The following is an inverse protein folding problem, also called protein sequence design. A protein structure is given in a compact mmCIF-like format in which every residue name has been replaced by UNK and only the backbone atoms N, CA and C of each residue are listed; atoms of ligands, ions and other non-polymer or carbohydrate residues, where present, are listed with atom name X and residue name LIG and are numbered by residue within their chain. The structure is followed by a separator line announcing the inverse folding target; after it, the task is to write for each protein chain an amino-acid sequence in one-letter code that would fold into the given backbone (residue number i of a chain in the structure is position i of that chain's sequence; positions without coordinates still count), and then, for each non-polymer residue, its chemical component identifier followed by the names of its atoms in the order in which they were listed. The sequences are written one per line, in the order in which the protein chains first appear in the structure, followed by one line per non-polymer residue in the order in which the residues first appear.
data_IF_806642841993
#
_entry.id   IF_806642841993
#
_cell.length_a   1.000
_cell.length_b   1.000
_cell.length_c   1.000
_cell.angle_alpha   90.00
_cell.angle_beta   90.00
_cell.angle_gamma   90.00
#
_symmetry.space_group_name_H-M   'P 1'
#
loop_
_entity.id
_entity.type
_entity.pdbx_description
1 polymer ?
#
# COMPACT_ATOMS: atom_id res chain seq x y z
N UNK A 1 -2.90 25.02 4.82
CA UNK A 1 -3.99 24.00 4.86
C UNK A 1 -4.50 24.33 6.16
N UNK A 2 -6.02 24.94 5.94
CA UNK A 2 -7.05 24.49 7.13
C UNK A 2 -7.16 23.55 7.36
N UNK A 3 -6.83 22.68 8.47
CA UNK A 3 -7.72 21.53 8.78
C UNK A 3 -8.83 21.13 9.34
N UNK A 4 -9.98 22.21 9.32
CA UNK A 4 -10.96 22.28 9.68
C UNK A 4 -11.63 22.44 8.65
N UNK A 5 -11.14 22.96 7.14
CA UNK A 5 -11.56 22.94 5.69
C UNK A 5 -11.44 21.15 5.47
N UNK A 6 -9.85 20.75 5.72
CA UNK A 6 -10.00 19.54 4.86
C UNK A 6 -10.80 18.40 5.29
N UNK A 7 -10.81 18.73 6.82
CA UNK A 7 -11.50 17.75 7.44
C UNK A 7 -13.59 17.88 7.29
N UNK A 8 -13.94 19.19 6.73
CA UNK A 8 -15.71 18.77 5.94
C UNK A 8 -15.57 17.86 4.51
N UNK A 9 -14.74 17.58 4.30
CA UNK A 9 -14.80 16.77 2.78
C UNK A 9 -14.09 15.68 2.98
N UNK A 10 -13.27 15.00 3.95
CA UNK A 10 -12.08 14.01 4.45
C UNK A 10 -12.68 13.54 5.89
N UNK A 11 -13.50 12.09 5.88
CA UNK A 11 -13.35 11.60 7.35
C UNK A 11 -12.14 10.68 7.32
N UNK A 12 -11.30 10.80 8.59
CA UNK A 12 -10.32 9.88 8.76
C UNK A 12 -10.81 8.93 10.24
N UNK A 13 -10.69 7.89 9.52
CA UNK A 13 -10.78 6.75 11.44
C UNK A 13 -9.02 6.57 11.60
N UNK A 14 -8.54 6.42 12.57
CA UNK A 14 -7.40 6.42 13.29
C UNK A 14 -7.48 5.04 14.47
N UNK A 15 -6.40 3.48 14.15
CA UNK A 15 -6.21 2.95 14.65
C UNK A 15 -4.87 2.85 15.37
N UNK A 16 -4.61 3.57 16.84
CA UNK A 16 -3.61 4.20 16.78
C UNK A 16 -2.36 3.24 17.63
N UNK A 17 -2.72 1.92 17.84
CA UNK A 17 -1.90 0.70 18.08
C UNK A 17 -3.27 -0.43 17.35
N UNK A 18 -2.55 -1.32 16.61
CA UNK A 18 -3.45 -2.40 16.45
C UNK A 18 -2.71 -3.79 16.93
N UNK A 19 -1.35 -3.72 17.44
CA UNK A 19 -0.79 -4.97 18.30
C UNK A 19 -0.29 -4.19 19.49
N UNK A 20 -1.26 -3.95 20.58
CA UNK A 20 -1.16 -3.18 21.95
C UNK A 20 -0.29 -4.21 22.53
N UNK A 21 -0.65 -5.42 22.55
CA UNK A 21 0.99 -6.50 23.11
C UNK A 21 1.95 -6.67 22.46
N UNK A 22 2.04 -6.53 21.31
CA UNK A 22 3.45 -6.48 20.67
C UNK A 22 4.09 -5.42 21.02
N UNK A 23 3.32 -4.21 21.29
CA UNK A 23 3.66 -3.22 21.57
C UNK A 23 4.50 -2.71 23.12
N UNK A 24 3.71 -3.30 23.71
CA UNK A 24 3.94 -3.63 25.45
C UNK A 24 5.50 -4.10 25.67
N UNK A 25 5.23 -5.58 24.85
CA UNK A 25 6.42 -6.33 25.11
C UNK A 25 7.12 -6.37 24.20
N UNK A 26 7.44 -5.23 23.30
CA UNK A 26 8.55 -4.85 22.74
C UNK A 26 9.02 -6.06 21.39
N UNK A 27 7.93 -6.78 21.20
CA UNK A 27 8.05 -7.92 20.07
C UNK A 27 6.85 -7.24 18.46
N UNK A 28 7.15 -8.45 17.73
CA UNK A 28 6.94 -8.24 16.18
C UNK A 28 5.26 -9.05 16.34
N UNK A 29 5.35 -10.01 17.11
CA UNK A 29 4.02 -10.99 17.30
C UNK A 29 2.86 -10.53 18.36
N UNK A 30 2.06 -10.95 18.29
CA UNK A 30 0.81 -10.82 19.22
C UNK A 30 1.13 -11.42 20.19
N UNK A 31 0.24 -11.94 21.39
CA UNK A 31 0.84 -12.46 22.77
C UNK A 31 0.41 -14.20 22.44
N UNK A 32 -0.36 -14.74 21.13
CA UNK A 32 -0.56 -16.15 20.90
C UNK A 32 0.87 -16.28 19.63
N UNK A 33 1.82 -15.10 19.28
CA UNK A 33 2.74 -15.37 18.43
C UNK A 33 3.00 -15.56 16.78
N UNK A 34 1.83 -15.13 16.71
CA UNK A 34 1.60 -14.40 15.25
C UNK A 34 1.55 -13.46 14.78
N UNK A 35 2.55 -13.19 13.84
CA UNK A 35 2.69 -11.29 13.21
C UNK A 35 1.54 -11.37 12.80
N UNK A 36 0.94 -10.26 12.93
CA UNK A 36 -0.42 -9.68 12.53
C UNK A 36 -0.21 -9.10 11.20
N UNK A 37 0.32 -8.37 10.80
CA UNK A 37 0.68 -8.18 9.43
C UNK A 37 1.38 -9.56 8.80
N UNK A 38 0.51 -10.46 8.48
CA UNK A 38 0.33 -12.02 7.66
C UNK A 38 -1.14 -12.48 7.99
N UNK A 39 -1.92 -11.77 8.55
CA UNK A 39 -2.85 -12.76 8.65
C UNK A 39 -4.18 -11.37 8.48
N UNK A 40 -4.37 -10.83 7.78
CA UNK A 40 -5.53 -9.93 7.17
C UNK A 40 -6.58 -10.49 6.33
N UNK A 41 -5.58 -11.64 5.66
CA UNK A 41 -6.89 -12.18 4.58
C UNK A 41 -7.61 -13.24 5.52
N UNK A 42 -7.06 -13.71 6.95
CA UNK A 42 -7.47 -15.13 7.49
C UNK A 42 -8.23 -14.17 8.49
N UNK A 43 -7.81 -13.35 9.29
CA UNK A 43 -8.61 -12.48 10.17
C UNK A 43 -8.58 -13.56 11.70
N UNK A 44 -7.59 -14.45 11.71
CA UNK A 44 -7.67 -15.25 12.72
C UNK A 44 -7.26 -14.53 14.22
N UNK A 45 -6.57 -13.67 14.31
CA UNK A 45 -5.75 -12.91 15.12
C UNK A 45 -7.45 -11.86 15.40
N UNK A 46 -7.25 -11.20 16.81
CA UNK A 46 -8.74 -9.91 17.20
C UNK A 46 -8.01 -8.86 16.27
N UNK A 47 -6.83 -8.84 16.83
CA UNK A 47 -6.22 -7.65 16.00
C UNK A 47 -7.14 -7.08 14.67
N UNK A 48 -6.62 -8.35 13.73
CA UNK A 48 -6.50 -7.91 12.48
C UNK A 48 -8.02 -8.33 11.84
N UNK A 49 -9.29 -9.31 12.66
CA UNK A 49 -10.41 -9.00 12.72
C UNK A 49 -10.48 -7.43 12.86
N UNK A 50 -11.01 -6.94 14.23
CA UNK A 50 -11.11 -5.53 14.36
C UNK A 50 -10.67 -5.11 13.50
N UNK A 51 -9.42 -4.73 13.09
CA UNK A 51 -8.71 -4.02 11.74
C UNK A 51 -9.76 -4.05 10.72
N UNK A 52 -9.85 -5.32 10.03
CA UNK A 52 -10.50 -5.25 9.05
C UNK A 52 -12.09 -5.45 8.81
N UNK A 53 -12.66 -5.02 9.90
CA UNK A 53 -13.87 -4.67 10.35
C UNK A 53 -14.48 -3.58 10.02
N UNK A 54 -13.23 -1.98 10.40
CA UNK A 54 -13.52 -1.03 10.24
C UNK A 54 -13.40 -0.83 9.10
N UNK A 55 -12.34 -1.36 7.66
CA UNK A 55 -12.34 -1.50 6.60
C UNK A 55 -13.86 -1.91 5.91
N UNK A 56 -14.18 -2.81 6.42
CA UNK A 56 -15.25 -3.31 5.53
C UNK A 56 -16.56 -2.61 5.86
N UNK A 57 -16.78 -2.08 7.09
CA UNK A 57 -17.36 -1.23 7.41
C UNK A 57 -17.62 0.53 6.64
N UNK A 58 -16.43 0.68 6.71
CA UNK A 58 -15.87 2.26 6.14
C UNK A 58 -16.14 2.16 4.49
N UNK A 59 -15.26 1.09 3.97
CA UNK A 59 -14.94 1.04 2.35
C UNK A 59 -14.20 2.18 2.54
N UNK A 60 -13.09 2.38 3.12
CA UNK A 60 -11.65 3.67 3.05
C UNK A 60 -11.37 3.74 1.31
N UNK A 61 -11.53 4.92 1.23
CA UNK A 61 -10.78 5.32 -0.03
C UNK A 61 -9.17 4.94 0.34
N UNK A 62 -8.77 4.94 0.82
CA UNK A 62 -7.14 4.62 1.39
C UNK A 62 -7.11 4.18 2.93
N UNK A 63 -6.30 3.30 2.85
CA UNK A 63 -6.09 2.12 3.65
C UNK A 63 -4.47 2.63 3.83
N UNK A 64 -3.92 3.01 4.87
CA UNK A 64 -2.34 3.21 5.59
C UNK A 64 -2.34 2.72 6.76
N UNK A 65 -1.08 1.69 6.49
CA UNK A 65 -0.24 1.12 7.54
C UNK A 65 1.03 1.83 7.89
N UNK A 66 1.66 2.36 9.17
CA UNK A 66 2.54 3.23 9.39
C UNK A 66 3.37 2.06 10.02
N UNK A 67 4.43 1.64 9.49
CA UNK A 67 5.65 1.05 10.17
C UNK A 67 6.94 1.50 10.40
N UNK A 68 8.27 1.01 10.51
CA UNK A 68 9.11 0.93 11.09
C UNK A 68 10.78 0.30 10.78
N UNK A 69 11.43 0.77 10.91
CA UNK A 69 12.59 0.16 11.14
C UNK A 69 13.66 0.13 9.90
N UNK A 70 13.86 1.01 8.86
CA UNK A 70 14.85 0.67 7.50
C UNK A 70 15.29 2.11 7.72
N UNK A 71 16.07 2.00 7.07
CA UNK A 71 17.51 2.91 6.70
C UNK A 71 16.64 4.47 6.05
N UNK A 72 15.48 3.98 5.05
CA UNK A 72 14.93 5.56 4.58
C UNK A 72 13.81 5.71 4.71
N UNK A 73 12.96 6.75 4.46
CA UNK A 73 11.37 6.92 3.87
C UNK A 73 11.01 6.39 2.66
N UNK A 74 10.55 4.79 2.90
CA UNK A 74 9.51 4.10 2.18
C UNK A 74 8.43 4.25 2.23
N UNK A 75 7.78 4.78 0.87
CA UNK A 75 6.05 4.87 0.71
C UNK A 75 5.45 3.96 -0.25
N UNK A 76 5.25 2.50 0.04
CA UNK A 76 5.07 1.57 -0.76
C UNK A 76 3.45 1.42 -1.17
N UNK A 77 2.92 1.87 -2.17
CA UNK A 77 1.76 2.00 -2.48
C UNK A 77 1.68 0.28 -2.74
N UNK A 78 0.53 -0.02 -3.11
CA UNK A 78 0.13 -1.45 -3.09
C UNK A 78 -0.31 -1.44 -4.78
N UNK A 79 0.63 -1.54 -5.39
CA UNK A 79 0.88 -1.99 -7.01
C UNK A 79 1.21 -3.04 -7.90
N UNK A 80 1.48 -3.73 -8.73
CA UNK A 80 1.98 -4.50 -9.28
C UNK A 80 3.74 -4.31 -8.72
N UNK A 81 4.44 -5.50 -8.60
CA UNK A 81 3.65 -6.71 -8.83
C UNK A 81 3.23 -7.61 -7.89
N UNK A 82 2.44 -7.27 -6.78
CA UNK A 82 1.92 -7.41 -5.99
C UNK A 82 0.79 -8.88 -6.80
N UNK A 83 -0.75 -8.56 -5.76
CA UNK A 83 -1.36 -9.59 -6.33
C UNK A 83 -2.14 -9.16 -7.66
N UNK A 84 -2.05 -10.47 -8.64
CA UNK A 84 -2.12 -10.46 -9.78
C UNK A 84 -3.70 -10.17 -10.06
N UNK A 85 -4.17 -10.27 -9.16
CA UNK A 85 -5.75 -10.44 -9.74
C UNK A 85 -6.70 -8.85 -8.97
N UNK A 86 -5.68 -7.93 -8.48
CA UNK A 86 -6.34 -6.42 -8.41
C UNK A 86 -6.53 -6.04 -9.95
N UNK A 87 -7.47 -5.13 -10.27
CA UNK A 87 -7.72 -4.35 -10.98
C UNK A 87 -7.17 -3.45 -11.14
N UNK A 88 -5.49 -3.19 -11.93
CA UNK A 88 -4.53 -2.48 -11.42
C UNK A 88 -4.80 -1.36 -12.84
N UNK A 89 -5.27 -1.57 -13.63
CA UNK A 89 -5.85 -0.61 -15.28
C UNK A 89 -6.99 0.50 -14.51
N UNK A 90 -7.69 0.15 -13.38
CA UNK A 90 -8.33 0.90 -12.63
C UNK A 90 -7.30 1.93 -11.36
N UNK A 91 -6.99 1.50 -10.72
CA UNK A 91 -6.25 1.90 -9.48
C UNK A 91 -4.68 2.02 -9.66
N UNK A 92 -4.09 1.35 -10.65
CA UNK A 92 -2.33 1.96 -10.22
C UNK A 92 -1.64 3.14 -10.37
N UNK A 93 -1.92 3.65 -11.26
CA UNK A 93 -1.86 5.14 -11.97
C UNK A 93 -1.94 5.79 -10.61
N UNK A 94 -3.75 5.42 -9.66
CA UNK A 94 -3.70 6.66 -9.07
C UNK A 94 -2.92 6.46 -7.71
N UNK A 95 -2.84 4.93 -7.66
CA UNK A 95 -2.02 4.75 -6.28
C UNK A 95 -0.35 5.49 -6.26
N UNK A 96 0.21 5.17 -7.41
CA UNK A 96 1.67 5.87 -8.01
C UNK A 96 1.59 7.07 -7.25
N UNK A 97 0.28 8.08 -7.94
CA UNK A 97 0.12 9.29 -7.60
C UNK A 97 0.02 10.04 -6.11
N UNK A 98 -0.54 8.85 -5.68
CA UNK A 98 -1.21 8.87 -4.11
C UNK A 98 0.24 8.76 -3.09
N UNK A 99 1.23 7.72 -3.37
CA UNK A 99 2.53 7.58 -2.92
C UNK A 99 3.52 8.69 -3.24
N UNK A 100 3.80 9.17 -4.44
CA UNK A 100 3.97 10.01 -4.68
C UNK A 100 3.58 12.09 -3.78
N UNK A 101 2.45 11.73 -3.73
CA UNK A 101 2.26 12.79 -2.76
C UNK A 101 2.74 13.02 -1.44
N UNK A 102 2.24 11.39 -0.80
CA UNK A 102 2.58 11.18 0.60
C UNK A 102 3.84 11.37 0.91
N UNK A 103 4.65 10.67 0.26
CA UNK A 103 6.50 11.19 -0.33
C UNK A 103 6.93 12.47 -0.35
N UNK A 104 6.43 13.40 -1.06
CA UNK A 104 6.35 14.68 -0.92
C UNK A 104 6.35 14.87 0.51
N UNK A 105 5.19 14.95 1.39
CA UNK A 105 4.70 15.26 2.43
C UNK A 105 5.38 14.80 3.44
N UNK A 106 5.67 14.02 3.67
CA UNK A 106 6.92 12.78 4.46
C UNK A 106 7.90 13.37 4.48
N UNK A 107 8.55 14.33 3.34
CA UNK A 107 10.25 15.09 3.54
C UNK A 107 9.64 16.17 3.41
N UNK A 108 8.62 16.93 3.73
CA UNK A 108 8.19 18.16 4.05
C UNK A 108 9.05 18.56 4.98
N UNK A 109 9.95 19.39 4.60
CA UNK A 109 10.18 19.69 6.64
C UNK A 109 11.38 19.22 7.38
N UNK A 110 11.04 17.99 6.71
CA UNK A 110 12.17 16.76 7.72
C UNK A 110 14.04 17.20 7.61
N UNK A 111 13.77 17.70 8.97
CA UNK A 111 15.40 17.65 9.13
C UNK A 111 16.32 16.82 9.07
N UNK A 112 16.14 15.39 8.82
CA UNK A 112 17.14 13.93 8.44
C UNK A 112 17.15 13.86 7.26
N UNK A 113 15.97 13.83 6.54
CA UNK A 113 15.58 13.20 5.47
C UNK A 113 14.71 14.12 4.17
N UNK A 114 15.67 13.94 3.05
CA UNK A 114 15.29 14.88 2.27
C UNK A 114 14.91 14.47 0.80
N UNK A 115 14.50 13.09 0.62
CA UNK A 115 14.26 12.36 -0.31
C UNK A 115 13.37 11.20 0.32
N UNK A 116 13.15 10.45 -0.61
CA UNK A 116 11.85 9.03 -0.13
C UNK A 116 12.00 7.94 -1.68
N UNK A 117 11.91 6.79 -0.99
CA UNK A 117 11.85 5.83 -1.93
C UNK A 117 10.71 5.44 -2.07
N UNK A 118 10.20 4.82 -3.44
CA UNK A 118 9.08 3.74 -3.84
C UNK A 118 9.48 3.06 -4.42
N UNK A 119 9.25 1.83 -3.65
CA UNK A 119 10.17 0.97 -4.04
C UNK A 119 9.23 -0.10 -5.53
N UNK A 120 7.78 0.36 -5.79
CA UNK A 120 7.46 0.22 -6.89
C UNK A 120 8.01 0.51 -8.31
N UNK A 121 7.90 2.03 -8.09
CA UNK A 121 9.00 2.58 -9.12
C UNK A 121 10.12 2.24 -9.75
N UNK A 122 10.85 1.94 -8.18
CA UNK A 122 12.14 1.27 -9.11
C UNK A 122 12.13 -0.01 -9.65
N UNK A 123 11.02 -1.28 -8.94
CA UNK A 123 11.16 -2.28 -9.66
C UNK A 123 10.61 -2.30 -11.03
N UNK A 124 9.11 -1.33 -11.18
CA UNK A 124 8.88 -1.44 -12.40
C UNK A 124 9.69 -0.76 -13.71
N UNK A 125 10.64 0.16 -13.45
CA UNK A 125 11.58 0.25 -14.25
C UNK A 125 12.61 -0.66 -14.46
N UNK A 126 12.49 -1.79 -14.07
CA UNK A 126 13.57 -2.63 -14.18
C UNK A 126 15.19 -1.82 -13.70
N UNK A 127 16.37 -3.01 -14.65
CA UNK A 127 17.80 -3.05 -13.98
C UNK A 127 18.22 -1.56 -14.70
N UNK A 128 17.74 -1.62 -16.14
CA UNK A 128 18.80 -0.37 -16.84
C UNK A 128 17.94 1.19 -16.63
N UNK A 129 16.62 1.03 -16.63
CA UNK A 129 15.66 1.86 -16.81
C UNK A 129 15.35 2.45 -15.01
N UNK A 130 15.67 1.62 -13.99
CA UNK A 130 15.39 2.51 -12.71
C UNK A 130 16.91 3.51 -12.45
N UNK A 131 15.76 4.29 -12.10
CA UNK A 131 15.98 5.67 -11.30
C UNK A 131 17.22 5.72 -10.16
N UNK A 132 17.42 4.87 -9.86
CA UNK A 132 18.49 4.40 -8.50
C UNK A 132 19.64 3.69 -9.67
N UNK A 133 19.26 2.92 -10.52
CA UNK A 133 20.30 1.89 -11.11
C UNK A 133 20.46 0.49 -10.53
N UNK A 134 19.71 0.16 -9.18
CA UNK A 134 20.22 -0.59 -8.81
C UNK A 134 18.87 -1.74 -9.55
N UNK A 135 19.77 -2.92 -9.49
CA UNK A 135 19.17 -4.38 -9.88
C UNK A 135 18.07 -4.63 -8.92
N UNK A 136 16.75 -5.32 -9.80
CA UNK A 136 15.82 -5.68 -8.21
C UNK A 136 15.67 -6.99 -8.34
N UNK A 137 16.63 -7.69 -7.12
CA UNK A 137 17.17 -8.69 -6.72
C UNK A 137 16.40 -9.68 -6.17
N UNK A 138 15.26 -9.27 -5.24
CA UNK A 138 14.11 -9.86 -4.50
C UNK A 138 12.88 -8.59 -4.45
N UNK A 139 11.67 -9.13 -4.81
CA UNK A 139 10.17 -8.63 -4.75
C UNK A 139 10.57 -7.70 -3.64
N UNK A 140 9.73 -6.98 -3.50
CA UNK A 140 9.50 -6.10 -2.34
C UNK A 140 8.67 -6.75 -0.92
N UNK A 141 8.18 -7.41 -1.93
CA UNK A 141 6.83 -7.83 -0.98
C UNK A 141 6.48 -9.40 -1.54
N UNK A 142 5.93 -10.22 -1.02
CA UNK A 142 5.02 -11.63 -1.55
C UNK A 142 3.93 -10.96 -2.12
N UNK A 143 3.26 -11.61 -3.19
CA UNK A 143 2.65 -11.94 -3.93
C UNK A 143 0.93 -12.53 -3.17
N UNK A 144 0.49 -11.78 -1.83
CA UNK A 144 -0.35 -12.16 -1.15
C UNK A 144 -1.02 -10.86 -0.30
N UNK A 145 -2.48 -11.44 0.02
CA UNK A 145 -3.63 -10.53 0.54
C UNK A 145 -3.29 -10.81 1.98
N UNK A 146 -2.06 -11.33 2.78
CA UNK A 146 -2.04 -11.39 4.49
C UNK A 146 -1.61 -10.22 4.58
N UNK A 147 -0.77 -9.00 3.85
CA UNK A 147 -0.44 -7.67 4.10
C UNK A 147 -1.47 -7.05 4.77
N UNK A 148 -1.70 -5.94 5.44
CA UNK A 148 -2.60 -4.81 5.71
C UNK A 148 -3.04 -3.76 4.77
N UNK A 149 -1.96 -3.84 3.62
CA UNK A 149 -2.01 -2.65 2.41
C UNK A 149 -2.12 -3.29 1.80
N UNK A 150 -2.39 -4.52 1.18
CA UNK A 150 -3.01 -5.13 0.02
C UNK A 150 -4.13 -6.02 -0.02
N UNK A 151 -4.56 -6.39 1.36
CA UNK A 151 -5.96 -6.78 1.61
C UNK A 151 -6.88 -5.76 1.18
N UNK A 152 -6.74 -5.00 1.49
CA UNK A 152 -8.36 -3.94 1.29
C UNK A 152 -8.49 -3.40 0.12
N UNK A 153 -7.18 -3.73 -0.91
CA UNK A 153 -7.54 -3.39 -2.70
C UNK A 153 -8.17 -4.18 -3.13
N UNK A 154 -8.80 -5.67 -2.71
CA UNK A 154 -9.69 -6.39 -3.34
C UNK A 154 -11.16 -6.01 -3.37
N UNK A 155 -11.30 -4.53 -2.69
CA UNK A 155 -12.70 -4.04 -2.39
C UNK A 155 -12.64 -2.37 -2.96
N UNK A 156 -11.18 -1.95 -3.18
CA UNK A 156 -11.10 -0.68 -4.40
C UNK A 156 -10.25 0.51 -3.61
N UNK A 157 -9.89 -0.13 -2.51
CA UNK A 157 -9.42 0.85 -1.44
C UNK A 157 -7.60 0.88 -1.45
N UNK A 158 -6.97 1.92 -1.92
CA UNK A 158 -6.07 2.21 -1.96
C UNK A 158 -4.96 1.78 -1.02
N UNK A 159 -4.11 0.66 -0.76
CA UNK A 159 -3.30 0.54 0.16
C UNK A 159 -2.07 0.93 -0.24
N UNK A 160 -1.80 1.62 1.29
CA UNK A 160 -0.06 1.88 1.42
C UNK A 160 0.48 1.82 2.49
N UNK A 161 1.31 1.11 2.73
CA UNK A 161 2.86 1.21 3.41
C UNK A 161 3.39 2.73 3.86
N UNK A 162 3.81 2.87 4.77
CA UNK A 162 4.96 3.34 5.06
C UNK A 162 6.11 2.82 6.02
N UNK A 163 7.28 2.81 5.58
CA UNK A 163 8.31 2.29 6.99
C UNK A 163 9.02 4.13 6.70
N UNK A 164 9.02 4.00 8.45
CA UNK A 164 9.34 5.19 9.45
C UNK A 164 10.99 4.76 9.27
N UNK A 165 11.93 5.69 9.46
CA UNK A 165 13.31 5.55 9.57
C UNK A 165 13.93 4.95 11.04
N UNK A 166 14.62 4.23 11.02
CA UNK A 166 14.81 3.52 12.73
C UNK A 166 15.85 4.20 13.38
N UNK A 167 15.98 5.81 12.88
CA UNK A 167 16.99 6.14 14.03
C UNK A 167 16.75 8.09 14.37
N UNK A 168 15.68 8.17 13.78
CA UNK A 168 15.25 9.24 14.43
C UNK A 168 13.45 9.84 14.30
N UNK A 169 13.15 9.43 16.16
CA UNK A 169 11.72 9.96 16.61
C UNK A 169 11.73 11.38 15.70
N UNK A 170 12.94 12.62 15.73
CA UNK A 170 12.18 13.27 14.96
C UNK A 170 11.66 13.43 14.08
N UNK A 171 11.99 12.42 12.97
CA UNK A 171 12.17 12.03 11.41
C UNK A 171 10.34 11.63 11.67
N UNK A 172 10.28 11.11 12.46
CA UNK A 172 8.70 10.23 12.83
C UNK A 172 8.22 11.55 13.00
N UNK A 173 7.94 12.41 13.80
CA UNK A 173 7.42 13.94 13.94
C UNK A 173 6.80 14.70 12.86
N UNK A 174 7.85 14.82 11.82
CA UNK A 174 7.54 15.48 10.41
C UNK A 174 6.93 14.40 9.77
N UNK A 175 7.33 13.25 9.52
CA UNK A 175 6.92 12.36 8.54
C UNK A 175 5.19 12.04 8.46
N UNK A 176 4.90 11.49 9.88
CA UNK A 176 3.20 11.81 10.31
C UNK A 176 2.41 12.27 9.80
N UNK A 177 2.71 13.21 10.36
CA UNK A 177 1.48 14.63 10.06
C UNK A 177 1.44 14.92 8.62
N UNK A 178 2.77 14.86 8.09
CA UNK A 178 2.41 15.70 6.71
C UNK A 178 2.25 15.04 5.59
N UNK A 179 2.99 13.61 5.87
CA UNK A 179 2.43 12.45 4.73
C UNK A 179 0.91 12.38 5.34
N UNK A 180 0.74 12.90 6.02
CA UNK A 180 -1.27 11.86 6.50
C UNK A 180 -2.04 13.53 5.95
N UNK A 181 -1.58 14.78 5.77
CA UNK A 181 -1.84 16.23 5.34
C UNK A 181 -2.18 15.94 3.86
N UNK A 182 -0.99 15.65 3.35
CA UNK A 182 -1.05 15.59 1.84
C UNK A 182 -1.67 14.22 1.76
N UNK A 183 -1.77 13.16 2.25
CA UNK A 183 -2.31 11.84 1.68
C UNK A 183 -4.07 12.91 2.06
N UNK A 184 -4.75 13.39 3.10
CA UNK A 184 -5.82 13.72 3.09
C UNK A 184 -6.23 14.83 1.64
N UNK A 185 -5.15 15.54 1.55
CA UNK A 185 -5.76 16.64 0.48
C UNK A 185 -5.64 16.03 -0.71
N UNK A 186 -4.97 14.84 -1.34
CA UNK A 186 -4.99 13.96 -2.05
C UNK A 186 -6.22 13.33 -2.16
N UNK A 187 -6.46 12.66 -1.47
CA UNK A 187 -7.97 12.01 -1.54
C UNK A 187 -9.15 13.16 -1.78
N UNK A 188 -9.52 14.45 -0.95
CA UNK A 188 -10.26 15.45 -1.33
C UNK A 188 -9.96 15.56 -2.81
N UNK A 189 -8.97 16.12 -3.03
CA UNK A 189 -9.10 16.61 -4.58
C UNK A 189 -9.27 15.25 -5.66
N UNK A 190 -9.29 14.22 -5.21
CA UNK A 190 -9.14 13.45 -6.08
C UNK A 190 -10.59 12.17 -5.91
N UNK A 191 -11.36 12.49 -4.68
CA UNK A 191 -12.60 11.84 -4.30
C UNK A 191 -13.71 11.25 -5.29
N UNK A 192 -13.67 12.05 -6.27
CA UNK A 192 -14.78 11.32 -7.42
C UNK A 192 -13.91 10.12 -8.51
N UNK A 193 -12.94 10.89 -8.53
CA UNK A 193 -12.37 9.63 -9.34
C UNK A 193 -12.06 8.23 -8.78
N UNK A 194 -11.43 8.40 -7.20
CA UNK A 194 -11.63 7.16 -6.23
C UNK A 194 -13.21 6.67 -6.60
N UNK A 195 -13.78 7.66 -5.98
CA UNK A 195 -15.22 6.20 -6.07
C UNK A 195 -15.63 5.80 -6.97
N UNK A 196 -15.54 6.51 -8.62
CA UNK A 196 -15.81 5.87 -9.42
C UNK A 196 -14.92 4.57 -9.85
N UNK A 197 -13.45 4.91 -9.67
CA UNK A 197 -12.59 3.59 -9.51
C UNK A 197 -13.05 2.15 -8.87
N UNK A 198 -13.50 2.51 -7.70
CA UNK A 198 -13.88 1.91 -6.72
C UNK A 198 -15.78 1.17 -7.14
N UNK A 199 -16.62 1.61 -7.58
CA UNK A 199 -17.77 1.28 -8.41
C UNK A 199 -17.47 0.66 -9.88
N UNK A 200 -16.33 0.77 -10.62
CA UNK A 200 -15.73 0.03 -11.69
C UNK A 200 -15.50 -1.22 -11.15
N UNK A 201 -14.82 -1.16 -10.25
CA UNK A 201 -14.14 -2.56 -9.58
C UNK A 201 -15.37 -3.98 -9.15
N UNK A 202 -16.04 -3.03 -8.29
CA UNK A 202 -17.43 -3.59 -8.36
C UNK A 202 -18.19 -4.33 -9.50
N UNK A 203 -18.35 -3.31 -9.74
CA UNK A 203 -19.08 -3.33 -11.29
C UNK A 203 -18.98 -4.42 -12.22
N UNK A 204 -17.46 -4.84 -12.66
CA UNK A 204 -16.57 -5.40 -13.07
C UNK A 204 -16.97 -7.05 -12.33
N UNK A 205 -16.73 -7.44 -11.07
CA UNK A 205 -16.85 -8.51 -10.19
C UNK A 205 -18.09 -8.84 -10.35
N UNK A 206 -19.57 -7.97 -10.40
CA UNK A 206 -20.63 -8.15 -10.39
C UNK A 206 -21.06 -8.81 -11.97
N UNK A 207 -20.26 -8.47 -12.87
CA UNK A 207 -20.25 -8.57 -14.44
C UNK A 207 -19.99 -9.50 -15.11
N UNK A 208 -19.24 -10.02 -14.38
CA UNK A 208 -17.86 -11.03 -14.45
C UNK A 208 -16.81 -10.46 -15.71
N UNK A 209 -16.68 -8.95 -15.66
CA UNK A 209 -16.19 -8.19 -16.71
C UNK A 209 -14.68 -8.20 -16.29
N UNK A 210 -13.79 -8.81 -15.04
CA UNK A 210 -12.47 -8.12 -14.19
C UNK A 210 -11.12 -8.42 -15.63
N UNK A 211 -10.57 -7.19 -15.54
CA UNK A 211 -9.48 -7.23 -16.95
C UNK A 211 -8.53 -8.44 -16.58
N UNK A 212 -8.15 -8.95 -15.85
CA UNK A 212 -8.06 -10.68 -15.57
C UNK A 212 -8.45 -11.95 -16.24
N UNK A 213 -10.01 -11.91 -16.11
CA UNK A 213 -10.52 -12.77 -16.49
C UNK A 213 -10.00 -13.69 -17.45
N UNK A 214 -9.49 -13.20 -18.19
CA UNK A 214 -8.79 -14.34 -19.78
C UNK A 214 -7.44 -14.32 -19.57
N UNK A 215 -6.55 -13.38 -18.12
CA UNK A 215 -5.41 -14.07 -17.82
C UNK A 215 -4.95 -15.52 -17.51
N UNK A 216 -4.58 -16.45 -18.12
CA UNK A 216 -4.10 -17.31 -17.33
C UNK A 216 -3.31 -17.15 -15.73
N UNK A 217 -3.32 -17.95 -15.05
CA UNK A 217 -2.58 -18.06 -13.54
C UNK A 217 -1.30 -18.19 -13.72
N UNK A 218 -0.69 -16.63 -14.10
CA UNK A 218 0.91 -16.57 -14.39
C UNK A 218 1.38 -16.50 -12.90
N UNK A 219 1.01 -15.80 -12.06
CA UNK A 219 1.19 -15.91 -10.48
C UNK A 219 1.74 -17.24 -9.86
N UNK A 220 0.82 -18.56 -10.48
CA UNK A 220 1.63 -19.46 -9.89
C UNK A 220 2.86 -19.72 -9.84
N UNK A 221 3.49 -20.06 -10.45
CA UNK A 221 5.21 -19.83 -10.91
C UNK A 221 5.83 -18.59 -10.54
N UNK A 222 5.23 -17.62 -9.43
CA UNK A 222 6.70 -16.79 -9.06
C UNK A 222 7.78 -16.77 -8.78
N UNK A 223 8.05 -18.10 -8.70
CA UNK A 223 9.13 -18.21 -8.18
C UNK A 223 9.88 -19.46 -8.50
N UNK A 224 9.79 -19.50 -10.02
CA UNK A 224 10.59 -20.43 -10.74
C UNK A 224 12.30 -20.50 -10.32
N UNK A 225 12.58 -21.29 -10.61
CA UNK A 225 14.84 -21.04 -10.51
C UNK A 225 15.38 -20.52 -10.99
N UNK A 226 14.41 -19.82 -12.35
CA UNK A 226 15.30 -18.99 -13.11
C UNK A 226 15.16 -17.25 -12.79
N UNK A 227 14.25 -17.35 -11.45
CA UNK A 227 13.88 -15.76 -11.28
C UNK A 227 12.99 -14.91 -12.24
N UNK A 228 12.68 -15.84 -12.82
CA UNK A 228 11.61 -15.00 -13.91
C UNK A 228 10.19 -14.55 -13.36
N UNK A 229 10.21 -14.26 -12.73
CA UNK A 229 9.53 -13.20 -11.75
C UNK A 229 9.00 -12.01 -12.72
N UNK A 230 10.16 -11.11 -12.95
CA UNK A 230 10.17 -9.99 -13.46
C UNK A 230 9.48 -10.52 -14.55
N UNK A 231 9.62 -11.09 -15.50
CA UNK A 231 8.88 -11.44 -16.68
C UNK A 231 7.20 -11.59 -16.75
N UNK A 232 7.46 -12.55 -15.58
CA UNK A 232 5.91 -13.29 -15.00
C UNK A 232 4.86 -11.72 -14.53
N UNK A 233 5.33 -10.93 -14.61
CA UNK A 233 4.64 -9.59 -13.94
C UNK A 233 4.42 -8.83 -15.22
N UNK A 234 5.31 -8.72 -16.01
CA UNK A 234 5.30 -7.56 -17.20
C UNK A 234 3.97 -7.99 -18.12
N UNK A 235 2.81 -8.86 -18.42
CA UNK A 235 1.91 -8.60 -19.11
C UNK A 235 0.85 -8.00 -18.70
N UNK A 236 0.78 -7.95 -16.91
CA UNK A 236 -0.41 -7.25 -16.72
C UNK A 236 -0.12 -5.84 -16.28
N UNK A 237 1.07 -5.56 -16.93
CA UNK A 237 1.19 -3.53 -16.76
C UNK A 237 1.13 -3.43 -17.78
N UNK A 238 1.34 -3.45 -19.04
CA UNK A 238 1.62 -3.11 -20.26
C UNK A 238 0.39 -2.54 -21.20
N UNK A 239 -0.77 -2.53 -20.55
CA UNK A 239 -2.01 -1.85 -20.82
C UNK A 239 -2.78 -2.76 -21.69
N UNK A 240 -2.14 -4.05 -22.11
CA UNK A 240 -2.85 -4.62 -23.24
C UNK A 240 -3.50 -5.95 -22.82
N UNK A 241 -3.61 -5.92 -21.35
CA UNK A 241 -4.44 -6.99 -20.64
C UNK A 241 -6.29 -6.52 -20.62
#
# INVERSE_FOLDING_TARGET
VNIKELLTDVFVVIVPEQNVEGYEHMTRTTGQGYDPNRDEANQTLFEDANAMALVNKFNPMVFTEIHGRVDAVLIEPCTPPHEPNYEYDLIAEQFIKLGEAVGVGAIANNPDHNSFEMPFRDFLRGNEDSPTGKEWTQPWDDMTTAYGSQYPVLIGTAGITWELPVYSDISAEYMVPYGLMTQAMFIRDNKISMLENQAKLFSRGVNNTNSNADVAPWYVNQYDEAGAQAELMRPVYDGEG
#
